data_IF_176310705287
#
_entry.id   IF_176310705287
#
_cell.length_a   1.000
_cell.length_b   1.000
_cell.length_c   1.000
_cell.angle_alpha   90.00
_cell.angle_beta   90.00
_cell.angle_gamma   90.00
#
_symmetry.space_group_name_H-M   'P 1'
#
loop_
_entity.id
_entity.type
_entity.pdbx_description
1 polymer ?
#
# COMPACT_ATOMS: atom_id res chain seq x y z
N UNK A 1 57.74 2.78 -48.04
CA UNK A 1 56.81 3.34 -48.07
C UNK A 1 55.51 3.00 -49.07
N UNK A 2 55.05 2.64 -48.39
CA UNK A 2 53.18 2.65 -49.15
C UNK A 2 52.15 2.53 -48.27
N UNK A 3 51.32 3.77 -48.47
CA UNK A 3 49.86 4.01 -47.41
C UNK A 3 49.15 2.97 -47.42
N UNK A 4 48.37 3.10 -46.30
CA UNK A 4 47.32 2.69 -45.69
C UNK A 4 46.35 3.09 -46.74
N UNK A 5 44.93 2.42 -46.82
CA UNK A 5 43.67 2.44 -48.25
C UNK A 5 43.13 3.03 -46.78
N UNK A 6 42.19 4.05 -47.21
CA UNK A 6 41.42 4.79 -46.70
C UNK A 6 39.69 4.17 -46.56
N UNK A 7 39.32 3.92 -45.62
CA UNK A 7 37.78 3.67 -45.78
C UNK A 7 36.79 4.94 -45.81
N UNK A 8 35.80 5.05 -46.61
CA UNK A 8 34.87 5.83 -46.74
C UNK A 8 33.52 5.92 -45.06
N UNK A 9 33.78 7.30 -44.51
CA UNK A 9 32.88 7.86 -43.83
C UNK A 9 31.47 7.63 -44.57
N UNK A 10 30.60 6.66 -43.65
CA UNK A 10 29.42 7.09 -43.80
C UNK A 10 28.38 7.64 -42.90
N UNK A 11 27.85 8.84 -43.50
CA UNK A 11 26.92 9.93 -41.96
C UNK A 11 26.40 9.14 -41.42
N UNK A 12 26.90 9.43 -39.92
CA UNK A 12 25.91 8.66 -39.00
C UNK A 12 24.66 9.90 -38.40
N UNK A 13 23.80 9.33 -39.22
CA UNK A 13 22.33 10.75 -38.56
C UNK A 13 21.89 9.74 -37.07
N UNK A 14 22.17 10.59 -36.55
CA UNK A 14 21.56 10.49 -34.93
C UNK A 14 19.75 11.53 -35.14
N UNK A 15 19.03 10.57 -35.40
CA UNK A 15 17.34 11.01 -35.06
C UNK A 15 17.11 9.72 -35.05
N UNK A 16 16.75 9.90 -33.47
CA UNK A 16 15.84 9.32 -32.76
C UNK A 16 15.91 9.60 -31.41
N UNK A 17 14.35 10.45 -30.97
CA UNK A 17 14.48 10.80 -29.39
C UNK A 17 14.14 9.41 -28.78
N UNK A 18 13.84 9.28 -27.50
CA UNK A 18 13.66 7.81 -27.31
C UNK A 18 12.49 7.49 -27.06
N UNK A 19 11.33 6.98 -27.81
CA UNK A 19 10.02 6.87 -27.71
C UNK A 19 10.10 6.10 -26.57
N UNK A 20 9.40 6.77 -25.68
CA UNK A 20 8.77 6.31 -24.19
C UNK A 20 8.08 4.99 -24.72
N UNK A 21 7.98 3.88 -24.48
CA UNK A 21 7.39 2.54 -24.24
C UNK A 21 6.61 2.95 -23.36
N UNK A 22 4.80 3.21 -23.58
CA UNK A 22 4.31 3.44 -22.89
C UNK A 22 3.92 1.95 -22.77
N UNK A 23 3.72 1.60 -21.44
CA UNK A 23 3.31 0.16 -21.25
C UNK A 23 1.53 0.25 -21.24
N UNK A 24 1.25 -0.47 -22.68
CA UNK A 24 -0.34 -0.23 -23.07
C UNK A 24 -0.97 -1.58 -21.94
N UNK A 25 -1.36 -0.94 -21.18
CA UNK A 25 -2.17 -2.33 -20.76
C UNK A 25 -3.08 -2.78 -21.52
N UNK A 26 -3.54 -3.81 -21.58
CA UNK A 26 -3.98 -5.28 -22.35
C UNK A 26 -5.49 -4.81 -22.27
N UNK A 27 -6.18 -4.76 -23.88
CA UNK A 27 -7.72 -3.57 -23.68
C UNK A 27 -8.55 -3.85 -22.75
N UNK A 28 -8.68 -5.39 -22.74
CA UNK A 28 -9.33 -5.45 -21.30
C UNK A 28 -9.31 -4.75 -19.74
N UNK A 29 -8.33 -4.93 -19.35
CA UNK A 29 -7.90 -4.18 -18.50
C UNK A 29 -8.16 -2.72 -18.30
N UNK A 30 -8.07 -2.03 -19.68
CA UNK A 30 -8.54 -0.73 -19.50
C UNK A 30 -9.97 -0.73 -19.79
N UNK A 31 -10.33 -1.25 -20.16
CA UNK A 31 -12.26 -1.31 -20.46
C UNK A 31 -12.94 -1.82 -18.60
N UNK A 32 -11.64 -2.53 -17.98
CA UNK A 32 -12.44 -2.70 -16.46
C UNK A 32 -12.08 -1.53 -15.77
N UNK A 33 -11.00 -1.14 -16.26
CA UNK A 33 -10.55 0.01 -15.71
C UNK A 33 -11.66 1.44 -15.47
N UNK A 34 -11.83 1.59 -17.12
CA UNK A 34 -12.55 2.73 -17.31
C UNK A 34 -13.91 2.48 -16.79
N UNK A 35 -14.87 0.88 -17.13
CA UNK A 35 -15.90 0.82 -16.60
C UNK A 35 -15.80 1.16 -14.91
N UNK A 36 -15.03 0.38 -13.96
CA UNK A 36 -15.09 0.81 -12.81
C UNK A 36 -15.02 2.28 -12.44
N UNK A 37 -14.10 2.90 -12.77
CA UNK A 37 -14.36 4.62 -12.81
C UNK A 37 -15.40 4.98 -13.38
N UNK A 38 -16.12 5.03 -13.91
CA UNK A 38 -17.48 5.19 -14.56
C UNK A 38 -18.51 4.89 -13.40
N UNK A 39 -18.37 3.95 -13.07
CA UNK A 39 -19.45 3.24 -11.81
C UNK A 39 -19.04 4.00 -10.47
N UNK A 40 -18.20 4.29 -10.16
CA UNK A 40 -17.50 4.82 -8.73
C UNK A 40 -18.12 6.73 -9.09
N UNK A 41 -17.79 6.82 -10.28
CA UNK A 41 -18.11 8.54 -10.63
C UNK A 41 -19.74 8.40 -10.70
N UNK A 42 -20.19 7.77 -11.18
CA UNK A 42 -21.68 7.74 -11.05
C UNK A 42 -22.55 7.00 -9.29
N UNK A 43 -21.98 6.56 -8.88
CA UNK A 43 -22.38 6.47 -7.39
C UNK A 43 -21.97 7.77 -6.57
N UNK A 44 -20.98 8.19 -6.84
CA UNK A 44 -20.41 9.50 -6.30
C UNK A 44 -21.41 11.07 -6.55
N UNK A 45 -21.93 10.76 -7.78
CA UNK A 45 -22.97 11.93 -8.39
C UNK A 45 -24.15 11.18 -7.92
N UNK A 46 -24.36 10.26 -7.74
CA UNK A 46 -25.53 9.95 -7.46
C UNK A 46 -26.06 10.03 -5.39
N UNK A 47 -24.92 9.83 -5.05
CA UNK A 47 -25.07 10.36 -3.76
C UNK A 47 -24.60 11.96 -3.17
N UNK A 48 -23.83 13.18 -3.98
CA UNK A 48 -24.19 14.23 -3.83
C UNK A 48 -25.39 14.67 -4.60
N UNK A 49 -25.87 13.95 -5.54
CA UNK A 49 -27.77 14.62 -6.21
C UNK A 49 -28.60 13.88 -4.57
N UNK A 50 -28.22 12.94 -4.27
CA UNK A 50 -29.38 12.98 -2.38
C UNK A 50 -29.24 13.74 -1.94
N UNK A 51 -28.14 14.55 -1.53
CA UNK A 51 -27.86 15.38 -0.66
C UNK A 51 -27.96 16.67 -1.33
N UNK A 52 -27.74 17.39 -2.40
CA UNK A 52 -28.58 18.23 -2.75
C UNK A 52 -30.28 18.06 -2.82
N UNK A 53 -30.58 17.31 -3.11
CA UNK A 53 -32.03 17.50 -3.38
C UNK A 53 -33.08 17.84 -1.64
N UNK A 54 -31.80 17.29 -0.55
CA UNK A 54 -32.04 17.22 0.39
C UNK A 54 -32.35 18.78 1.50
N UNK A 55 -31.18 18.90 0.72
CA UNK A 55 -31.07 20.53 1.02
C UNK A 55 -31.37 21.61 0.65
N UNK A 56 -32.38 21.18 -1.02
CA UNK A 56 -32.92 22.14 -1.71
C UNK A 56 -34.33 22.02 -0.94
N UNK A 57 -34.91 20.89 -0.47
CA UNK A 57 -36.42 20.55 -0.47
C UNK A 57 -36.44 20.89 1.30
N UNK A 58 -35.57 21.11 1.95
CA UNK A 58 -35.37 21.83 2.98
C UNK A 58 -35.27 23.58 3.17
N UNK A 59 -34.81 23.67 2.20
CA UNK A 59 -34.39 24.73 2.05
C UNK A 59 -35.84 25.35 1.78
N UNK A 60 -36.43 25.00 0.79
CA UNK A 60 -37.60 25.22 -0.07
C UNK A 60 -39.06 25.39 0.73
N UNK A 61 -39.08 24.04 1.67
CA UNK A 61 -39.69 24.52 2.98
C UNK A 61 -39.48 25.22 3.73
N UNK A 62 -38.51 26.04 4.36
CA UNK A 62 -38.41 26.76 5.24
C UNK A 62 -38.70 27.95 4.01
N UNK A 63 -38.52 27.94 3.20
CA UNK A 63 -38.68 29.66 2.46
C UNK A 63 -40.35 29.38 2.30
N UNK A 64 -41.27 28.09 2.18
CA UNK A 64 -42.70 28.66 1.85
C UNK A 64 -43.31 28.57 3.56
N UNK A 65 -42.52 28.00 4.84
CA UNK A 65 -43.04 28.44 5.96
C UNK A 65 -42.92 30.33 6.21
N UNK A 66 -41.96 30.59 6.07
CA UNK A 66 -41.55 32.17 6.37
C UNK A 66 -42.46 32.44 5.36
N UNK A 67 -43.10 32.42 3.47
CA UNK A 67 -43.81 33.18 2.94
C UNK A 67 -45.24 33.17 3.30
N UNK A 68 -45.72 31.88 4.24
CA UNK A 68 -46.98 31.68 3.96
C UNK A 68 -47.54 32.19 5.13
N UNK A 69 -46.56 32.87 6.08
CA UNK A 69 -47.26 33.67 7.36
C UNK A 69 -48.06 32.90 8.17
N UNK A 70 -48.96 32.03 7.90
CA UNK A 70 -49.85 30.78 8.98
C UNK A 70 -49.31 31.00 9.89
N UNK A 71 -50.09 32.00 10.98
CA UNK A 71 -49.55 31.82 12.58
C UNK A 71 -49.80 30.50 13.21
N UNK A 72 -51.07 29.22 12.97
CA UNK A 72 -51.42 28.19 13.34
C UNK A 72 -50.53 27.64 12.96
N UNK A 73 -49.96 26.93 11.80
CA UNK A 73 -49.28 26.09 11.31
C UNK A 73 -47.40 26.77 11.70
N UNK A 74 -47.08 27.98 11.78
CA UNK A 74 -45.93 28.40 12.16
C UNK A 74 -45.20 28.21 13.45
N UNK A 75 -46.08 28.23 14.30
CA UNK A 75 -45.57 27.89 15.91
C UNK A 75 -45.60 26.75 16.08
N UNK A 76 -46.19 25.81 15.50
CA UNK A 76 -45.96 24.19 15.54
C UNK A 76 -44.59 23.63 15.11
N UNK A 77 -44.23 24.06 13.67
CA UNK A 77 -43.04 23.69 12.81
C UNK A 77 -41.54 24.37 13.15
N UNK A 78 -41.76 25.97 13.02
CA UNK A 78 -40.59 26.12 13.28
C UNK A 78 -39.52 25.79 14.39
N UNK A 79 -39.82 25.28 15.23
CA UNK A 79 -38.78 23.97 16.42
C UNK A 79 -38.16 22.99 15.11
N UNK A 80 -38.87 22.38 14.28
CA UNK A 80 -38.33 21.47 13.41
C UNK A 80 -37.99 22.01 12.14
N UNK A 81 -37.46 22.86 11.64
CA UNK A 81 -36.78 23.31 10.98
C UNK A 81 -35.10 23.24 10.68
N UNK A 82 -34.53 23.56 11.87
CA UNK A 82 -32.87 22.96 12.32
C UNK A 82 -32.65 22.03 11.87
N UNK A 83 -33.72 20.82 12.04
CA UNK A 83 -33.69 19.27 12.20
C UNK A 83 -33.55 18.87 10.52
N UNK A 84 -34.51 19.36 9.91
CA UNK A 84 -34.76 18.77 8.35
C UNK A 84 -33.12 19.10 7.80
N UNK A 85 -32.11 19.67 8.66
CA UNK A 85 -30.97 20.31 7.72
C UNK A 85 -29.96 19.10 8.22
N UNK A 86 -30.27 18.35 9.46
CA UNK A 86 -29.33 17.08 10.07
C UNK A 86 -29.25 16.12 8.95
N UNK A 87 -30.45 15.90 8.38
CA UNK A 87 -30.48 14.52 7.41
C UNK A 87 -28.94 14.99 6.20
N UNK A 88 -29.35 16.04 5.67
CA UNK A 88 -27.34 16.07 4.43
C UNK A 88 -26.83 16.29 5.32
N UNK A 89 -26.59 16.84 6.48
CA UNK A 89 -25.42 16.91 7.14
C UNK A 89 -24.56 15.41 7.48
N UNK A 90 -25.66 14.56 8.08
CA UNK A 90 -25.11 13.17 8.48
C UNK A 90 -25.11 12.07 7.21
N UNK A 91 -25.35 12.48 6.51
CA UNK A 91 -24.82 11.70 4.51
C UNK A 91 -23.86 12.47 4.76
N UNK A 92 -23.30 13.75 4.68
CA UNK A 92 -22.20 13.79 3.58
C UNK A 92 -21.19 13.39 4.89
N UNK A 93 -21.23 13.53 6.23
CA UNK A 93 -20.33 12.89 7.39
C UNK A 93 -20.19 11.65 7.29
N UNK A 94 -21.55 10.79 6.69
CA UNK A 94 -21.37 9.32 6.51
C UNK A 94 -20.65 8.83 5.13
N UNK A 95 -20.99 9.76 4.05
CA UNK A 95 -20.47 9.28 3.20
C UNK A 95 -18.98 9.74 2.34
N UNK A 96 -18.65 10.81 3.04
CA UNK A 96 -17.39 11.60 2.67
C UNK A 96 -16.40 11.60 4.35
N UNK A 97 -15.99 10.87 4.32
CA UNK A 97 -15.15 11.32 6.30
C UNK A 97 -14.31 12.27 6.25
N UNK A 98 -13.16 12.20 4.96
CA UNK A 98 -12.15 13.72 4.97
C UNK A 98 -12.41 14.77 4.33
N UNK A 99 -13.65 15.00 3.28
CA UNK A 99 -14.06 16.44 2.97
C UNK A 99 -15.35 16.85 3.47
N UNK A 100 -16.08 15.70 3.94
CA UNK A 100 -17.24 16.16 4.67
C UNK A 100 -17.57 17.00 5.74
N UNK A 101 -16.05 16.83 7.07
CA UNK A 101 -16.17 17.61 7.69
C UNK A 101 -15.80 18.91 7.23
N UNK A 102 -15.51 19.35 6.75
CA UNK A 102 -14.98 21.23 5.66
C UNK A 102 -16.38 21.33 5.26
N UNK A 103 -16.98 20.68 4.89
CA UNK A 103 -18.32 21.05 3.95
C UNK A 103 -19.76 21.16 4.97
N UNK A 104 -19.49 19.92 6.51
CA UNK A 104 -20.44 20.21 7.33
C UNK A 104 -20.66 21.26 8.02
N UNK A 105 -19.01 21.46 8.64
CA UNK A 105 -18.39 23.00 9.26
C UNK A 105 -18.91 24.08 7.97
N UNK A 106 -18.86 24.50 7.06
CA UNK A 106 -19.52 25.41 6.12
C UNK A 106 -20.59 25.28 6.13
N UNK A 107 -21.93 23.89 6.20
CA UNK A 107 -23.35 23.99 6.07
C UNK A 107 -23.70 24.73 7.41
N UNK A 108 -22.86 24.04 8.39
CA UNK A 108 -23.30 24.59 10.14
C UNK A 108 -23.14 26.05 10.14
N UNK A 109 -22.06 26.94 9.73
CA UNK A 109 -22.14 27.98 9.58
C UNK A 109 -23.05 28.93 9.06
N UNK A 110 -23.68 28.51 7.96
CA UNK A 110 -24.38 29.32 6.96
C UNK A 110 -25.82 29.17 7.41
N UNK A 111 -26.06 27.27 8.12
CA UNK A 111 -27.63 27.16 8.65
C UNK A 111 -27.60 28.48 10.20
N UNK A 112 -26.30 28.55 10.98
CA UNK A 112 -26.25 29.77 11.84
C UNK A 112 -26.61 30.91 11.47
N UNK A 113 -25.74 31.52 10.05
CA UNK A 113 -26.18 32.61 9.46
C UNK A 113 -27.61 33.13 9.33
N UNK A 114 -27.93 32.10 8.44
CA UNK A 114 -29.53 31.73 8.42
C UNK A 114 -30.19 32.37 9.69
N UNK A 115 -30.27 31.16 10.85
CA UNK A 115 -31.13 31.62 11.68
C UNK A 115 -30.69 32.49 12.42
N UNK A 116 -29.46 33.26 12.90
CA UNK A 116 -29.29 34.47 13.15
C UNK A 116 -30.14 35.85 12.31
N UNK A 117 -30.03 35.69 11.13
CA UNK A 117 -30.71 36.58 10.46
C UNK A 117 -32.20 37.10 10.74
N UNK A 118 -32.65 35.77 10.37
CA UNK A 118 -34.55 35.02 10.40
C UNK A 118 -34.46 35.82 11.96
N UNK A 119 -33.80 35.59 13.15
CA UNK A 119 -34.15 36.62 14.41
C UNK A 119 -33.89 37.57 14.12
N UNK A 120 -33.31 38.80 13.78
CA UNK A 120 -32.65 39.69 13.37
C UNK A 120 -34.21 40.27 12.53
N UNK A 121 -34.29 39.59 11.49
CA UNK A 121 -35.55 40.54 11.20
C UNK A 121 -37.17 40.25 11.36
N UNK A 122 -37.05 39.60 12.93
CA UNK A 122 -38.20 39.23 13.97
C UNK A 122 -39.16 38.13 13.34
N UNK A 123 -38.95 37.37 12.78
CA UNK A 123 -39.31 36.46 12.06
C UNK A 123 -39.86 35.18 12.71
N UNK A 124 -38.32 34.63 13.54
CA UNK A 124 -38.70 34.03 14.95
C UNK A 124 -38.27 34.92 16.53
N UNK A 125 -39.67 34.91 17.17
CA UNK A 125 -40.17 35.58 17.67
C UNK A 125 -39.41 35.28 19.61
N UNK A 126 -38.75 34.13 19.29
CA UNK A 126 -38.45 33.83 20.87
C UNK A 126 -36.86 33.61 20.82
N UNK A 127 -35.94 34.36 21.19
CA UNK A 127 -34.48 34.19 21.31
C UNK A 127 -33.48 32.83 21.89
N UNK A 128 -34.75 32.74 22.63
CA UNK A 128 -34.59 31.18 23.87
C UNK A 128 -34.60 29.80 22.94
N UNK A 129 -35.38 29.93 22.10
CA UNK A 129 -35.75 28.50 20.88
C UNK A 129 -34.42 28.66 19.71
N UNK A 130 -34.04 30.33 19.52
CA UNK A 130 -32.31 30.56 18.72
C UNK A 130 -31.37 29.54 19.26
N UNK A 131 -31.37 30.29 20.19
CA UNK A 131 -30.09 29.44 21.38
C UNK A 131 -30.18 27.81 21.72
N UNK A 132 -31.21 27.77 21.83
CA UNK A 132 -31.64 26.04 22.18
C UNK A 132 -30.91 25.40 20.94
N UNK A 133 -31.31 25.79 19.68
CA UNK A 133 -31.30 25.41 18.37
C UNK A 133 -30.39 25.23 17.79
N UNK A 134 -29.32 26.30 18.07
CA UNK A 134 -27.58 26.40 18.20
C UNK A 134 -26.98 24.99 18.86
N UNK A 135 -27.32 25.64 20.40
CA UNK A 135 -26.55 24.39 21.13
C UNK A 135 -26.69 23.36 20.96
N UNK A 136 -27.58 23.06 20.18
CA UNK A 136 -28.15 21.60 19.77
C UNK A 136 -26.87 21.15 18.22
N UNK A 137 -27.52 22.43 17.54
CA UNK A 137 -25.93 22.06 16.19
C UNK A 137 -24.65 21.99 16.67
N UNK A 138 -24.25 23.11 17.92
CA UNK A 138 -23.28 22.09 18.59
C UNK A 138 -22.94 21.10 19.18
N UNK A 139 -23.95 20.61 19.71
CA UNK A 139 -23.74 19.25 20.69
C UNK A 139 -23.63 18.35 19.52
N UNK A 140 -24.11 18.18 18.22
CA UNK A 140 -24.69 17.07 17.05
C UNK A 140 -23.26 17.20 16.62
N UNK A 141 -22.57 18.07 16.03
CA UNK A 141 -21.33 18.88 15.91
C UNK A 141 -20.18 18.12 16.75
N UNK A 142 -20.12 18.09 18.10
CA UNK A 142 -19.50 17.57 18.79
C UNK A 142 -19.18 16.07 18.71
N UNK A 143 -20.59 15.91 18.94
CA UNK A 143 -20.85 14.77 18.61
C UNK A 143 -20.30 13.68 17.77
N UNK A 144 -20.32 14.18 16.07
CA UNK A 144 -19.90 14.06 14.70
C UNK A 144 -18.18 14.26 15.08
N UNK A 145 -17.90 15.18 15.77
CA UNK A 145 -16.67 15.23 15.58
C UNK A 145 -15.83 14.03 16.83
N UNK A 146 -16.82 13.72 17.68
CA UNK A 146 -16.24 12.38 18.51
C UNK A 146 -16.36 11.50 17.74
N UNK A 147 -17.37 10.91 17.45
CA UNK A 147 -17.51 10.05 16.10
C UNK A 147 -16.22 9.64 15.20
N UNK A 148 -15.42 10.40 14.96
CA UNK A 148 -14.16 10.05 13.88
C UNK A 148 -13.01 9.56 15.60
N UNK A 149 -13.85 9.64 16.54
CA UNK A 149 -12.67 8.85 17.64
C UNK A 149 -13.12 8.00 18.52
N UNK A 150 -14.34 8.16 18.78
CA UNK A 150 -15.04 6.82 19.59
C UNK A 150 -16.91 7.01 19.03
N UNK A 151 -17.01 5.77 18.78
CA UNK A 151 -18.37 5.37 17.20
C UNK A 151 -19.60 4.67 18.27
N UNK A 152 -19.38 4.26 19.87
CA UNK A 152 -20.35 3.98 20.40
C UNK A 152 -20.76 4.55 21.11
N UNK A 153 -20.38 5.86 21.87
CA UNK A 153 -20.80 6.79 22.15
C UNK A 153 -21.76 7.73 21.19
N UNK A 154 -21.61 7.80 20.18
CA UNK A 154 -22.51 8.90 18.86
C UNK A 154 -23.49 8.01 17.81
N UNK A 155 -23.54 6.54 18.43
CA UNK A 155 -24.28 5.80 17.81
C UNK A 155 -25.24 5.71 18.49
N UNK A 156 -25.26 5.71 20.19
CA UNK A 156 -25.73 5.65 21.66
C UNK A 156 -26.23 7.17 21.24
N UNK A 157 -25.79 8.33 21.13
CA UNK A 157 -26.17 9.66 21.44
C UNK A 157 -27.53 9.49 20.09
N UNK A 158 -26.77 9.59 19.26
CA UNK A 158 -28.01 9.71 17.84
C UNK A 158 -29.24 8.80 17.92
N UNK A 159 -29.21 7.54 18.65
CA UNK A 159 -30.17 6.78 18.49
C UNK A 159 -31.21 7.20 19.56
N UNK A 160 -30.43 7.86 20.55
CA UNK A 160 -31.48 8.73 21.72
C UNK A 160 -32.10 10.00 21.46
N UNK A 161 -31.63 10.48 20.48
CA UNK A 161 -31.85 11.69 19.94
C UNK A 161 -33.07 11.74 18.87
N UNK A 162 -32.64 10.79 18.02
CA UNK A 162 -33.99 10.46 16.81
C UNK A 162 -34.79 9.41 17.45
N UNK A 163 -34.72 8.83 19.01
CA UNK A 163 -36.06 8.40 19.65
C UNK A 163 -36.92 9.77 19.96
N UNK A 164 -36.30 10.58 20.85
CA UNK A 164 -36.40 11.75 21.15
C UNK A 164 -37.68 12.88 20.84
N UNK A 165 -36.99 13.01 19.10
CA UNK A 165 -37.49 13.44 18.13
C UNK A 165 -38.33 13.30 17.35
N UNK A 166 -38.73 11.67 17.51
CA UNK A 166 -39.77 10.71 16.90
C UNK A 166 -39.61 10.99 15.37
N UNK A 167 -38.39 10.69 14.87
CA UNK A 167 -37.43 10.20 13.56
C UNK A 167 -36.47 9.23 13.43
N UNK A 168 -37.08 8.49 14.66
CA UNK A 168 -36.33 7.00 14.84
C UNK A 168 -36.70 6.03 13.94
N UNK A 169 -37.81 5.99 13.23
CA UNK A 169 -38.11 4.95 12.33
C UNK A 169 -37.33 5.33 10.59
N UNK A 170 -37.04 6.80 10.82
CA UNK A 170 -36.19 7.16 9.78
C UNK A 170 -34.63 7.32 10.18
N UNK A 171 -34.55 7.27 10.49
CA UNK A 171 -32.72 6.79 11.39
C UNK A 171 -32.93 5.31 11.08
N UNK A 172 -33.16 4.32 12.04
CA UNK A 172 -33.27 3.19 11.43
C UNK A 172 -32.83 2.72 10.06
N UNK A 173 -34.47 3.08 8.88
CA UNK A 173 -34.07 2.64 7.56
C UNK A 173 -32.78 3.15 7.12
N UNK A 174 -32.48 4.79 7.44
CA UNK A 174 -31.53 5.07 6.92
C UNK A 174 -30.09 4.21 7.24
N UNK A 175 -30.15 3.69 8.67
CA UNK A 175 -28.85 3.13 9.14
C UNK A 175 -29.15 1.32 8.62
N UNK A 176 -30.44 0.96 7.92
CA UNK A 176 -30.53 -0.46 7.43
C UNK A 176 -29.98 -0.30 6.20
N UNK A 177 -29.86 0.60 4.78
CA UNK A 177 -29.34 1.09 3.92
C UNK A 177 -28.08 0.29 3.59
N UNK A 178 -28.09 -0.61 2.42
CA UNK A 178 -27.08 -1.85 2.37
C UNK A 178 -25.83 -1.31 2.16
N UNK A 179 -25.51 -0.19 1.72
CA UNK A 179 -23.72 0.60 1.72
C UNK A 179 -23.52 1.42 3.43
N UNK A 180 -24.40 1.51 3.57
CA UNK A 180 -24.16 2.31 5.59
C UNK A 180 -24.00 0.91 6.21
N UNK A 181 -24.98 -0.23 6.01
CA UNK A 181 -24.55 -1.19 6.72
C UNK A 181 -23.41 -1.96 6.48
N UNK A 182 -22.86 -2.23 5.51
CA UNK A 182 -21.38 -2.86 4.43
C UNK A 182 -20.65 -1.77 5.10
N UNK A 183 -20.42 -0.05 5.47
CA UNK A 183 -19.67 0.45 5.57
C UNK A 183 -19.28 0.19 7.21
N UNK A 184 -20.38 0.14 8.04
CA UNK A 184 -20.54 -0.25 9.22
C UNK A 184 -19.82 -1.36 9.90
N UNK A 185 -20.29 -2.72 9.37
CA UNK A 185 -19.72 -3.54 9.43
C UNK A 185 -18.09 -3.96 9.05
N UNK A 186 -17.76 -3.21 7.97
CA UNK A 186 -16.34 -2.86 7.80
C UNK A 186 -15.92 -2.43 8.89
N UNK A 187 -15.67 -1.04 9.32
CA UNK A 187 -15.05 -0.92 10.23
C UNK A 187 -15.31 -1.30 11.42
N UNK A 188 -16.06 -1.80 12.13
CA UNK A 188 -16.29 -3.02 13.22
C UNK A 188 -15.39 -3.74 12.79
N UNK A 189 -15.35 -4.65 12.20
CA UNK A 189 -14.62 -5.53 11.97
C UNK A 189 -12.95 -5.10 11.77
N UNK A 190 -12.65 -4.48 11.02
CA UNK A 190 -11.49 -3.31 11.12
C UNK A 190 -11.01 -3.51 12.51
N UNK A 191 -11.98 -3.10 13.46
CA UNK A 191 -11.43 -2.71 14.66
C UNK A 191 -11.28 -3.78 15.62
N UNK A 192 -12.34 -4.72 15.09
CA UNK A 192 -12.03 -6.23 15.83
C UNK A 192 -10.73 -6.13 15.22
N UNK A 193 -10.13 -6.56 14.14
CA UNK A 193 -8.90 -7.35 13.98
C UNK A 193 -8.00 -6.43 14.45
N UNK A 194 -8.01 -5.29 14.76
CA UNK A 194 -6.99 -4.51 15.39
C UNK A 194 -6.99 -4.98 16.69
N UNK A 195 -7.76 -5.13 17.22
CA UNK A 195 -7.93 -5.74 18.81
C UNK A 195 -7.30 -6.90 18.99
N UNK A 196 -7.61 -8.00 17.83
CA UNK A 196 -6.96 -9.12 17.91
C UNK A 196 -5.71 -9.13 18.08
N UNK A 197 -4.72 -8.43 17.52
CA UNK A 197 -3.40 -8.01 17.43
C UNK A 197 -2.93 -8.09 18.61
N UNK A 198 -3.74 -7.63 19.54
CA UNK A 198 -3.18 -7.96 21.21
C UNK A 198 -3.60 -9.23 22.01
N UNK A 199 -4.23 -10.46 21.14
CA UNK A 199 -4.85 -11.50 21.74
C UNK A 199 -3.74 -12.34 22.39
N UNK A 200 -3.70 -13.25 24.00
CA UNK A 200 -2.88 -13.57 24.16
C UNK A 200 -2.02 -14.94 23.29
N UNK A 201 -3.11 -15.12 22.64
CA UNK A 201 -2.66 -16.74 21.27
C UNK A 201 -2.27 -16.02 20.10
N UNK A 202 -0.60 -16.63 19.86
CA UNK A 202 0.04 -16.26 19.04
C UNK A 202 -0.62 -16.25 17.79
N UNK A 203 -1.86 -17.46 17.32
CA UNK A 203 -1.82 -17.84 16.28
C UNK A 203 -2.63 -16.46 15.73
N UNK A 204 -3.33 -16.14 16.92
CA UNK A 204 -5.01 -15.06 16.38
C UNK A 204 -4.24 -13.76 16.32
N UNK A 205 -2.84 -13.49 16.67
CA UNK A 205 -2.20 -12.37 16.39
C UNK A 205 -1.77 -12.35 15.24
N UNK A 206 -1.09 -13.42 14.46
CA UNK A 206 -0.77 -13.84 13.53
C UNK A 206 -1.50 -13.62 12.38
N UNK A 207 -2.79 -14.42 12.49
CA UNK A 207 -4.07 -14.44 11.71
C UNK A 207 -4.81 -12.73 11.50
N UNK A 208 -4.52 -12.09 12.24
CA UNK A 208 -5.34 -10.65 12.55
C UNK A 208 -3.90 -9.81 11.19
N UNK A 209 -2.67 -9.79 11.80
CA UNK A 209 -2.06 -9.44 10.98
C UNK A 209 -1.62 -9.88 9.45
N UNK A 210 -2.27 -10.86 9.55
CA UNK A 210 -2.49 -11.20 8.14
C UNK A 210 -3.68 -10.62 7.20
N UNK A 211 -4.73 -10.87 8.01
CA UNK A 211 -6.20 -10.00 7.83
C UNK A 211 -6.30 -8.55 7.38
N UNK A 212 -4.95 -7.99 8.18
CA UNK A 212 -4.91 -6.46 7.95
C UNK A 212 -3.90 -6.21 6.63
N UNK A 213 -3.24 -6.87 6.17
CA UNK A 213 -2.57 -6.89 5.40
C UNK A 213 -3.04 -7.34 3.89
N UNK A 214 -4.27 -8.26 3.89
CA UNK A 214 -4.94 -8.75 2.95
C UNK A 214 -6.13 -7.21 2.64
N UNK A 215 -6.53 -6.66 3.96
CA UNK A 215 -7.65 -5.54 3.95
C UNK A 215 -6.45 -4.29 3.06
N UNK A 216 -5.33 -4.15 2.99
CA UNK A 216 -4.30 -3.32 2.67
C UNK A 216 -4.44 -1.29 3.27
N UNK A 217 -5.39 -1.54 4.40
CA UNK A 217 -6.04 0.01 4.74
C UNK A 217 -4.64 0.40 5.94
N UNK A 218 -4.29 1.71 5.15
CA UNK A 218 -3.29 1.96 6.20
C UNK A 218 -3.42 2.47 7.37
N UNK A 219 -4.69 2.57 7.96
CA UNK A 219 -4.43 2.67 9.78
C UNK A 219 -4.05 1.77 10.11
N UNK A 220 -3.44 0.58 9.43
CA UNK A 220 -3.16 -0.75 9.97
C UNK A 220 -1.60 -0.72 10.06
N UNK A 221 -1.42 0.28 9.47
CA UNK A 221 0.89 0.94 9.74
C UNK A 221 1.28 0.38 10.64
N UNK A 222 0.40 1.55 11.41
CA UNK A 222 1.51 1.71 13.22
C UNK A 222 1.24 0.25 13.91
N UNK A 223 -0.01 -0.35 13.84
CA UNK A 223 -0.40 -1.19 14.82
C UNK A 223 0.42 -2.44 14.63
N UNK A 224 0.64 -2.58 13.17
CA UNK A 224 1.56 -3.91 12.17
C UNK A 224 3.37 -3.46 12.48
N UNK A 225 3.32 -2.68 12.45
CA UNK A 225 4.99 -2.12 12.49
C UNK A 225 4.88 -2.29 14.47
N UNK A 226 4.40 -2.19 15.21
CA UNK A 226 3.59 -2.67 17.08
C UNK A 226 4.73 -4.68 16.95
N UNK A 227 3.56 -4.66 15.95
CA UNK A 227 4.30 -6.20 15.81
C UNK A 227 5.42 -6.99 15.41
N UNK A 228 6.21 -5.78 14.65
CA UNK A 228 7.44 -6.14 14.58
C UNK A 228 8.30 -6.94 15.27
N UNK A 229 8.02 -6.08 16.35
CA UNK A 229 8.70 -6.21 17.87
C UNK A 229 7.74 -8.04 18.60
N UNK A 230 7.10 -8.52 17.99
CA UNK A 230 5.95 -9.46 18.79
C UNK A 230 7.28 -10.88 19.81
N UNK A 231 6.69 -11.78 20.65
CA UNK A 231 7.37 -12.58 20.74
C UNK A 231 7.33 -13.75 19.91
N UNK A 232 6.60 -13.78 19.33
CA UNK A 232 6.29 -15.27 18.44
C UNK A 232 6.77 -14.30 16.99
N UNK A 233 8.30 -15.38 16.46
CA UNK A 233 8.82 -15.14 15.38
C UNK A 233 7.72 -14.91 13.96
N UNK A 234 6.63 -15.49 14.05
CA UNK A 234 5.59 -15.99 12.85
C UNK A 234 4.67 -14.88 12.54
N UNK A 235 4.82 -13.99 13.69
CA UNK A 235 3.93 -13.30 14.11
C UNK A 235 4.66 -11.81 13.65
N UNK A 236 6.04 -12.21 13.94
CA UNK A 236 6.46 -10.73 13.38
C UNK A 236 7.02 -10.76 11.47
N UNK A 237 7.09 -12.16 11.36
CA UNK A 237 7.27 -12.83 10.36
C UNK A 237 6.26 -11.80 9.26
N UNK A 238 5.13 -12.20 9.94
CA UNK A 238 3.28 -11.67 8.99
C UNK A 238 3.14 -10.79 8.93
N UNK A 239 3.36 -9.68 10.42
CA UNK A 239 3.24 -8.28 10.27
C UNK A 239 4.39 -7.59 9.28
N UNK A 240 5.54 -8.58 9.08
CA UNK A 240 6.40 -7.27 8.24
C UNK A 240 6.05 -7.94 6.38
N UNK A 241 5.29 -9.44 6.16
CA UNK A 241 4.41 -9.49 4.91
C UNK A 241 3.19 -8.46 4.92
N UNK A 242 2.74 -8.03 5.78
CA UNK A 242 1.63 -7.44 5.82
C UNK A 242 1.80 -5.83 5.73
N UNK A 243 2.49 -5.19 5.93
CA UNK A 243 3.72 -4.09 5.90
C UNK A 243 3.73 -3.82 4.02
N UNK A 244 4.59 -4.88 4.22
CA UNK A 244 4.84 -5.21 2.59
C UNK A 244 3.55 -4.84 1.70
N UNK A 245 2.56 -5.69 1.91
CA UNK A 245 1.59 -5.74 1.17
C UNK A 245 0.02 -4.34 1.26
N UNK A 246 0.91 -3.80 2.41
CA UNK A 246 -0.05 -2.24 2.37
C UNK A 246 0.72 -1.13 1.66
N UNK A 247 2.35 -1.77 1.51
CA UNK A 247 2.88 -0.44 0.85
C UNK A 247 3.14 0.95 1.37
N UNK A 248 2.78 1.10 2.78
CA UNK A 248 2.91 2.57 3.43
C UNK A 248 4.24 2.68 3.58
N UNK A 249 5.18 3.76 2.83
CA UNK A 249 6.25 4.51 3.11
C UNK A 249 6.78 4.05 4.26
N UNK A 250 5.67 4.57 5.81
CA UNK A 250 5.91 4.91 7.05
C UNK A 250 6.63 3.52 7.31
N UNK A 251 6.48 2.66 6.74
CA UNK A 251 6.90 1.11 7.12
C UNK A 251 8.34 0.87 6.80
N UNK A 252 9.13 1.69 5.96
CA UNK A 252 10.12 0.92 5.56
C UNK A 252 11.20 1.15 6.10
N UNK A 253 11.28 2.28 7.35
CA UNK A 253 12.42 1.97 8.60
C UNK A 253 12.41 1.25 9.39
N UNK A 254 11.12 0.70 9.93
CA UNK A 254 10.63 -0.21 10.43
C UNK A 254 11.16 -1.75 10.02
N UNK A 255 10.89 -1.84 9.33
CA UNK A 255 10.87 -2.71 7.98
C UNK A 255 12.36 -3.02 8.10
N UNK A 256 13.80 -1.88 7.76
CA UNK A 256 14.87 -1.99 7.64
C UNK A 256 15.85 -2.56 9.20
N UNK A 257 14.86 -2.05 10.04
CA UNK A 257 15.45 -2.40 11.21
C UNK A 257 15.24 -4.30 11.75
N UNK A 258 13.85 -4.44 10.96
CA UNK A 258 13.54 -5.54 10.99
C UNK A 258 14.33 -6.57 10.58
N UNK A 259 15.32 -6.47 9.69
CA UNK A 259 16.43 -6.65 9.08
C UNK A 259 17.32 -7.36 9.86
N UNK A 260 17.65 -6.82 11.01
CA UNK A 260 18.30 -7.11 12.02
C UNK A 260 17.44 -8.48 13.06
N UNK A 261 16.41 -8.70 13.02
CA UNK A 261 15.70 -9.46 13.56
C UNK A 261 16.71 -11.05 14.57
N UNK A 262 16.34 -11.24 15.66
CA UNK A 262 17.26 -12.53 15.97
C UNK A 262 16.86 -13.77 15.45
N UNK A 263 15.31 -14.06 14.84
CA UNK A 263 15.19 -15.14 14.23
C UNK A 263 15.13 -14.77 12.54
N UNK A 264 15.68 -16.14 11.75
CA UNK A 264 15.96 -15.56 10.54
C UNK A 264 14.32 -15.40 9.63
N UNK A 265 13.24 -16.00 10.35
CA UNK A 265 11.55 -15.53 10.04
C UNK A 265 11.15 -14.43 9.72
N UNK A 266 11.74 -13.38 10.98
CA UNK A 266 11.49 -12.72 11.52
C UNK A 266 12.29 -11.48 9.68
N UNK A 267 13.60 -11.81 9.79
CA UNK A 267 14.55 -11.36 8.87
C UNK A 267 13.96 -11.72 7.72
N UNK A 268 13.76 -12.51 7.04
CA UNK A 268 13.03 -12.99 6.19
C UNK A 268 11.65 -12.26 5.52
N UNK A 269 10.86 -12.48 6.72
CA UNK A 269 9.07 -11.77 6.25
C UNK A 269 9.98 -10.56 6.36
N UNK A 270 10.67 -9.36 6.60
CA UNK A 270 11.01 -8.09 6.21
C UNK A 270 11.49 -7.65 5.12
N UNK A 271 12.59 -8.81 4.78
CA UNK A 271 12.93 -8.71 3.41
C UNK A 271 11.75 -8.79 2.51
N UNK A 272 11.30 -9.97 2.55
CA UNK A 272 9.89 -9.94 1.57
C UNK A 272 8.81 -8.57 1.75
N UNK A 273 8.79 -8.49 2.70
CA UNK A 273 8.08 -7.13 3.06
C UNK A 273 8.61 -6.44 2.22
N UNK A 274 9.57 -5.57 2.16
CA UNK A 274 10.68 -4.55 1.50
C UNK A 274 10.33 -4.75 0.22
N UNK A 275 10.59 -5.95 -0.25
CA UNK A 275 10.38 -6.66 -1.84
C UNK A 275 9.30 -5.76 -2.17
N UNK A 276 8.21 -6.51 -1.67
CA UNK A 276 6.73 -6.57 -1.98
C UNK A 276 6.19 -4.87 -2.34
N UNK A 277 6.93 -4.06 -1.53
CA UNK A 277 7.06 -2.61 -1.44
C UNK A 277 7.57 -1.50 -2.51
N UNK A 278 8.14 -2.73 -3.38
CA UNK A 278 8.72 -2.36 -4.45
C UNK A 278 9.92 -1.43 -4.85
N UNK A 279 9.08 -0.20 -5.81
CA UNK A 279 10.52 0.90 -6.08
C UNK A 279 10.25 2.08 -5.16
N UNK A 280 9.27 1.93 -3.79
CA UNK A 280 9.03 2.93 -2.75
C UNK A 280 10.30 2.91 -2.10
N UNK A 281 10.27 1.02 -1.56
CA UNK A 281 11.98 0.95 -0.42
C UNK A 281 13.08 1.11 -1.50
N UNK A 282 13.22 1.49 -3.22
CA UNK A 282 14.05 0.94 -3.51
C UNK A 282 15.23 1.76 -2.88
N UNK A 283 15.30 3.08 -2.85
CA UNK A 283 16.51 3.97 -2.47
C UNK A 283 16.91 3.33 -1.26
N UNK A 284 16.06 3.35 0.22
CA UNK A 284 15.92 3.08 1.27
C UNK A 284 16.92 1.12 1.65
N UNK A 285 17.15 0.69 0.72
CA UNK A 285 17.26 -0.70 -0.06
C UNK A 285 18.80 -0.58 -0.28
N UNK A 286 19.04 0.41 -1.52
CA UNK A 286 20.41 0.87 -1.69
C UNK A 286 21.36 1.32 -0.89
N UNK A 287 20.52 1.75 0.04
CA UNK A 287 21.81 2.59 1.11
C UNK A 287 21.87 1.49 2.54
N UNK A 288 20.63 0.63 2.32
CA UNK A 288 21.06 -0.57 3.40
C UNK A 288 21.72 -1.73 3.02
N UNK A 289 22.37 -1.86 1.81
CA UNK A 289 23.86 -2.60 1.26
C UNK A 289 24.99 -1.96 1.54
N UNK A 290 24.88 -0.71 2.18
CA UNK A 290 26.43 -0.22 3.40
C UNK A 290 26.21 -0.15 4.72
N UNK A 291 25.43 -1.07 5.17
CA UNK A 291 25.11 -1.36 6.46
C UNK A 291 26.30 -1.76 7.53
N UNK A 292 26.20 -1.57 8.57
CA UNK A 292 27.38 -2.03 8.86
C UNK A 292 27.24 -3.41 9.68
N UNK A 293 25.74 -4.28 9.68
CA UNK A 293 25.17 -4.85 9.75
C UNK A 293 25.21 -5.88 8.72
N UNK A 294 26.19 -7.34 8.86
CA UNK A 294 25.32 -7.65 7.33
C UNK A 294 24.81 -8.57 7.18
N UNK A 295 23.60 -9.04 8.26
CA UNK A 295 21.93 -9.35 8.15
C UNK A 295 21.13 -8.31 6.98
N UNK A 296 21.44 -7.07 7.21
CA UNK A 296 20.77 -5.98 6.71
C UNK A 296 20.93 -5.91 5.50
N UNK A 297 22.74 -6.06 4.99
CA UNK A 297 23.07 -6.04 3.90
C UNK A 297 22.64 -7.16 3.16
N UNK A 298 22.26 -8.41 3.85
CA UNK A 298 22.06 -9.67 3.58
C UNK A 298 20.36 -9.69 2.65
N UNK A 299 19.66 -9.09 3.67
CA UNK A 299 18.22 -8.74 3.66
C UNK A 299 17.78 -7.61 2.23
N UNK A 300 18.49 -6.71 2.56
CA UNK A 300 18.64 -5.85 1.59
C UNK A 300 18.88 -6.36 -0.15
N UNK A 301 19.81 -7.05 -0.37
CA UNK A 301 20.18 -8.14 -1.16
C UNK A 301 19.13 -9.13 -1.92
N UNK A 302 18.66 -9.83 -0.89
CA UNK A 302 17.35 -10.21 -1.22
C UNK A 302 15.77 -9.60 -1.62
N UNK A 303 15.47 -8.70 -0.88
CA UNK A 303 14.75 -7.53 -1.29
C UNK A 303 14.87 -6.55 -2.66
N UNK A 304 15.94 -6.39 -2.72
CA UNK A 304 16.37 -5.78 -4.21
C UNK A 304 16.55 -6.66 -5.76
N UNK A 305 16.26 -8.17 -5.16
CA UNK A 305 16.14 -9.52 -5.44
C UNK A 305 14.90 -10.14 -6.34
N UNK A 306 14.07 -9.08 -5.38
CA UNK A 306 12.46 -9.63 -5.43
C UNK A 306 11.60 -8.40 -6.23
N UNK A 307 12.63 -7.23 -5.75
CA UNK A 307 11.90 -5.53 -6.60
C UNK A 307 12.50 -5.71 -8.41
N UNK A 308 13.77 -6.28 -8.38
CA UNK A 308 14.56 -6.59 -9.47
C UNK A 308 14.71 -6.12 -10.73
N UNK A 309 14.49 -4.75 -9.77
CA UNK A 309 15.45 -3.31 -10.88
C UNK A 309 16.53 -3.46 -10.97
N UNK A 310 17.00 -3.55 -12.28
CA UNK A 310 18.40 -3.18 -12.92
C UNK A 310 19.17 -1.84 -12.43
N UNK A 311 18.87 -0.94 -11.94
CA UNK A 311 19.59 -0.11 -11.16
C UNK A 311 20.33 -0.49 -9.63
N UNK A 312 20.20 -1.82 -9.22
CA UNK A 312 20.43 -2.82 -8.43
C UNK A 312 21.61 -2.96 -9.05
N UNK A 313 21.79 -3.37 -9.73
CA UNK A 313 23.32 -3.88 -10.48
C UNK A 313 24.94 -3.54 -9.90
N UNK A 314 24.96 -2.28 -10.18
CA UNK A 314 26.16 -1.50 -9.34
C UNK A 314 26.39 -2.28 -8.29
N UNK A 315 25.38 -1.40 -7.29
CA UNK A 315 25.59 -1.90 -5.62
C UNK A 315 25.71 -3.00 -5.69
N UNK A 316 25.25 -4.11 -6.37
CA UNK A 316 24.99 -5.39 -5.71
C UNK A 316 26.64 -6.11 -6.55
N UNK A 317 27.32 -5.62 -7.64
CA UNK A 317 28.60 -6.07 -8.10
C UNK A 317 29.46 -5.44 -7.36
N UNK A 318 29.55 -4.20 -6.16
CA UNK A 318 30.04 -4.29 -5.23
C UNK A 318 30.39 -4.51 -4.39
N UNK A 319 29.01 -4.81 -3.73
CA UNK A 319 28.48 -6.35 -2.73
C UNK A 319 29.42 -7.59 -2.74
N UNK A 320 29.51 -7.81 -4.16
CA UNK A 320 30.91 -9.21 -3.97
C UNK A 320 31.74 -9.18 -3.49
N UNK A 321 32.13 -8.41 -2.83
CA UNK A 321 33.49 -7.85 -2.38
C UNK A 321 32.90 -7.87 -0.12
N UNK A 322 32.13 -8.26 -0.71
CA UNK A 322 31.42 -7.80 0.94
C UNK A 322 32.25 -9.03 1.39
N UNK A 323 32.60 -9.19 3.36
CA UNK A 323 33.46 -9.78 3.77
C UNK A 323 32.92 -11.06 4.09
N UNK A 324 31.49 -10.77 4.16
CA UNK A 324 30.43 -11.75 4.56
C UNK A 324 29.98 -12.96 3.58
N UNK A 325 30.30 -13.96 3.91
CA UNK A 325 30.04 -15.18 2.95
C UNK A 325 28.49 -15.31 2.50
N UNK A 326 27.39 -14.82 3.51
CA UNK A 326 26.09 -14.71 3.36
C UNK A 326 25.37 -13.51 2.35
N UNK A 327 26.14 -12.53 2.52
CA UNK A 327 26.15 -11.42 1.37
C UNK A 327 26.23 -11.69 0.54
N UNK A 328 27.44 -12.46 -0.12
CA UNK A 328 27.72 -12.26 -1.46
C UNK A 328 27.19 -13.63 -1.95
N UNK A 329 26.78 -14.53 -1.41
CA UNK A 329 26.07 -15.68 -1.72
C UNK A 329 24.75 -15.11 -2.29
N UNK A 330 23.54 -14.29 -1.67
CA UNK A 330 22.78 -13.91 -2.06
C UNK A 330 23.32 -12.51 -2.91
N UNK A 331 24.07 -11.96 -3.23
CA UNK A 331 24.38 -10.71 -4.00
C UNK A 331 24.60 -11.77 -5.16
N UNK A 332 24.85 -13.08 -5.55
CA UNK A 332 25.41 -13.93 -6.52
C UNK A 332 24.05 -14.32 -7.25
N UNK A 333 23.25 -14.38 -6.42
CA UNK A 333 21.59 -15.44 -6.15
C UNK A 333 20.87 -14.16 -7.15
N UNK A 334 21.46 -12.73 -6.63
CA UNK A 334 20.39 -11.19 -7.14
C UNK A 334 21.01 -10.83 -8.22
N UNK A 335 22.31 -10.83 -8.54
CA UNK A 335 22.72 -10.89 -10.09
C UNK A 335 22.04 -11.87 -10.91
N UNK A 336 22.57 -13.50 -10.61
CA UNK A 336 21.98 -13.96 -11.66
C UNK A 336 20.57 -14.00 -12.18
N UNK A 337 19.70 -13.42 -11.28
CA UNK A 337 18.12 -13.03 -11.40
C UNK A 337 18.21 -11.70 -12.22
N UNK A 338 18.41 -10.55 -11.95
CA UNK A 338 18.23 -9.52 -12.14
C UNK A 338 18.96 -9.21 -13.39
N UNK A 339 20.09 -9.71 -13.41
CA UNK A 339 21.24 -9.76 -14.78
C UNK A 339 20.96 -10.01 -15.75
N UNK A 340 21.61 -9.37 -16.82
CA UNK A 340 21.66 -9.68 -18.39
C UNK A 340 22.96 -10.06 -18.37
N UNK A 341 23.94 -10.07 -19.53
CA UNK A 341 24.88 -10.12 -19.99
C UNK A 341 26.43 -9.18 -19.01
N UNK A 342 25.53 -8.00 -18.55
CA UNK A 342 26.48 -7.22 -18.18
C UNK A 342 27.28 -8.02 -16.89
N UNK A 343 26.61 -9.05 -16.24
CA UNK A 343 27.16 -9.38 -14.91
C UNK A 343 27.59 -10.73 -15.19
N UNK A 344 27.98 -11.48 -16.61
CA UNK A 344 28.82 -12.25 -16.81
C UNK A 344 29.82 -12.35 -16.18
N UNK A 345 30.81 -11.87 -16.06
CA UNK A 345 32.29 -11.55 -15.67
C UNK A 345 31.95 -11.47 -14.24
N UNK A 346 31.34 -10.74 -13.45
CA UNK A 346 31.48 -10.71 -12.33
C UNK A 346 30.76 -12.47 -11.50
N UNK A 347 29.95 -12.83 -12.69
CA UNK A 347 29.57 -14.37 -12.27
C UNK A 347 30.76 -14.88 -12.26
N UNK A 348 31.60 -15.05 -13.30
CA UNK A 348 32.71 -16.03 -13.57
C UNK A 348 33.52 -15.81 -12.39
N UNK A 349 33.59 -14.31 -11.90
CA UNK A 349 35.09 -14.69 -11.23
C UNK A 349 34.40 -15.08 -9.68
N UNK A 350 33.01 -15.02 -9.56
CA UNK A 350 32.37 -15.83 -8.24
C UNK A 350 32.53 -17.25 -8.50
N UNK A 351 32.94 -17.50 -9.81
CA UNK A 351 33.77 -19.35 -9.39
C UNK A 351 34.46 -19.34 -8.62
N UNK A 352 35.70 -18.68 -8.38
CA UNK A 352 36.65 -18.65 -7.45
C UNK A 352 36.64 -17.69 -6.16
N UNK A 353 35.10 -17.81 -5.87
CA UNK A 353 35.16 -17.64 -4.57
C UNK A 353 35.66 -18.52 -3.44
N UNK A 354 36.32 -17.91 -2.20
CA UNK A 354 36.73 -18.73 -1.26
C UNK A 354 35.79 -19.92 0.09
N UNK A 355 34.26 -18.92 -0.64
CA UNK A 355 33.18 -19.56 0.15
C UNK A 355 32.79 -20.72 -0.66
N UNK A 356 32.49 -21.94 -0.88
CA UNK A 356 31.82 -22.94 -1.23
C UNK A 356 30.20 -23.12 -1.59
N UNK A 357 29.58 -22.35 -1.16
CA UNK A 357 28.34 -22.18 -1.47
C UNK A 357 28.02 -20.76 -2.39
N UNK A 358 28.89 -19.98 -2.45
CA UNK A 358 29.07 -18.52 -2.97
C UNK A 358 29.48 -19.33 -4.76
N UNK A 359 30.11 -20.30 -4.93
CA UNK A 359 30.76 -21.24 -6.36
C UNK A 359 29.37 -21.91 -6.70
N UNK A 360 28.85 -22.91 -5.59
CA UNK A 360 27.78 -23.12 -6.05
C UNK A 360 26.93 -22.49 -6.74
N UNK A 361 26.42 -21.50 -6.27
CA UNK A 361 25.53 -20.18 -6.37
C UNK A 361 26.26 -19.72 -7.83
N UNK A 362 27.39 -19.40 -8.25
CA UNK A 362 27.65 -18.86 -9.48
C UNK A 362 27.58 -19.73 -10.75
N UNK A 363 27.77 -21.27 -10.09
CA UNK A 363 27.38 -22.20 -11.11
C UNK A 363 26.00 -22.13 -11.80
N UNK A 364 24.87 -22.15 -10.47
CA UNK A 364 23.55 -22.03 -11.15
C UNK A 364 23.05 -20.69 -11.84
N UNK A 365 23.95 -20.09 -11.54
CA UNK A 365 23.75 -18.66 -12.27
C UNK A 365 24.26 -18.58 -14.08
N UNK A 366 25.30 -19.24 -14.12
CA UNK A 366 25.88 -18.79 -14.87
C UNK A 366 24.89 -20.37 -15.67
N UNK A 367 25.25 -21.04 -15.36
CA UNK A 367 24.13 -22.34 -16.21
C UNK A 367 22.82 -21.90 -17.00
N UNK A 368 21.90 -20.81 -16.56
CA UNK A 368 20.77 -20.12 -17.05
C UNK A 368 21.46 -19.07 -17.64
N UNK A 369 22.56 -18.89 -18.34
CA UNK A 369 23.20 -17.36 -18.91
C UNK A 369 23.52 -18.46 -20.32
N UNK A 370 22.49 -18.34 -21.52
CA UNK A 370 22.80 -18.14 -22.50
C UNK A 370 23.51 -17.47 -23.42
N UNK A 371 25.16 -17.71 -23.26
CA UNK A 371 26.16 -17.11 -23.59
C UNK A 371 27.56 -17.84 -23.48
N UNK A 372 28.20 -17.72 -24.55
CA UNK A 372 29.46 -18.24 -24.40
C UNK A 372 30.58 -18.52 -24.18
N UNK A 373 30.98 -17.39 -23.39
CA UNK A 373 31.57 -16.61 -22.40
C UNK A 373 31.86 -17.70 -21.10
N UNK A 374 30.44 -18.11 -20.96
CA UNK A 374 30.27 -18.96 -19.45
C UNK A 374 31.15 -20.60 -19.82
N UNK A 375 31.50 -20.93 -21.03
CA UNK A 375 31.49 -22.16 -21.31
C UNK A 375 32.51 -22.52 -20.47
N UNK A 376 34.16 -21.66 -20.92
CA UNK A 376 35.58 -21.78 -20.64
C UNK A 376 35.71 -22.05 -19.13
N UNK A 377 34.92 -20.86 -18.34
CA UNK A 377 35.24 -20.64 -16.74
C UNK A 377 34.53 -21.76 -16.13
N UNK A 378 33.27 -22.40 -16.91
CA UNK A 378 32.43 -23.80 -15.93
C UNK A 378 33.67 -25.10 -16.47
N UNK A 379 34.07 -25.15 -17.69
CA UNK A 379 35.17 -26.05 -17.89
C UNK A 379 36.53 -26.06 -16.87
N UNK A 380 36.84 -25.00 -16.61
CA UNK A 380 37.68 -24.99 -15.55
C UNK A 380 37.78 -25.17 -13.71
N UNK A 381 35.91 -24.90 -14.16
CA UNK A 381 35.45 -25.35 -12.49
C UNK A 381 35.22 -26.45 -12.33
N UNK A 382 35.57 -27.81 -13.43
CA UNK A 382 35.76 -29.01 -13.19
C UNK A 382 36.66 -29.74 -12.44
N UNK A 383 37.60 -28.70 -12.53
CA UNK A 383 38.75 -28.98 -11.07
C UNK A 383 38.27 -28.20 -9.91
N UNK A 384 37.72 -27.77 -9.56
CA UNK A 384 37.13 -27.25 -8.20
C UNK A 384 37.49 -28.33 -6.78
N UNK A 385 37.90 -27.71 -6.17
CA UNK A 385 38.35 -28.23 -4.92
C UNK A 385 36.91 -29.13 -3.98
N UNK A 386 35.73 -28.93 -4.19
CA UNK A 386 34.78 -29.16 -3.06
C UNK A 386 33.90 -29.86 -4.67
N UNK A 387 33.43 -31.36 -4.33
CA UNK A 387 32.92 -32.26 -5.04
C UNK A 387 31.58 -32.10 -5.52
N UNK A 388 31.30 -31.31 -4.33
CA UNK A 388 29.43 -30.49 -4.96
C UNK A 388 29.37 -29.58 -5.91
N UNK A 389 30.71 -28.52 -5.78
CA UNK A 389 30.94 -27.51 -7.04
C UNK A 389 30.85 -28.83 -8.19
N UNK A 390 32.09 -29.27 -8.30
CA UNK A 390 32.52 -30.25 -9.36
C UNK A 390 31.16 -30.61 -10.41
N UNK A 391 30.33 -32.00 -8.96
CA UNK A 391 28.95 -32.06 -10.13
C UNK A 391 28.28 -31.27 -10.27
N UNK A 392 27.91 -30.18 -9.71
CA UNK A 392 27.08 -28.83 -10.06
C UNK A 392 27.48 -28.35 -11.16
N UNK A 393 28.71 -28.37 -11.54
CA UNK A 393 29.21 -27.80 -12.93
C UNK A 393 29.14 -28.68 -13.85
N UNK A 394 28.90 -30.25 -13.71
CA UNK A 394 29.21 -31.20 -14.70
C UNK A 394 27.44 -31.27 -15.27
N UNK A 395 26.54 -30.90 -14.49
CA UNK A 395 25.26 -30.34 -14.73
C UNK A 395 24.80 -29.56 -15.27
N UNK A 396 25.59 -28.49 -15.14
CA UNK A 396 25.56 -27.17 -15.96
C UNK A 396 25.92 -27.26 -16.78
N UNK A 397 27.22 -28.06 -17.67
CA UNK A 397 27.80 -28.49 -18.95
C UNK A 397 26.96 -29.39 -19.10
N UNK A 398 26.28 -30.03 -18.96
CA UNK A 398 24.88 -31.30 -19.74
C UNK A 398 24.20 -30.28 -19.82
N UNK A 399 23.38 -29.18 -19.40
CA UNK A 399 22.44 -28.26 -20.03
C UNK A 399 23.06 -27.31 -21.03
N UNK A 400 24.02 -27.17 -21.45
CA UNK A 400 24.56 -26.25 -22.24
C UNK A 400 24.82 -26.97 -23.33
N UNK A 401 24.58 -26.84 -24.83
CA UNK A 401 24.46 -26.71 -26.46
C UNK A 401 25.75 -26.62 -26.88
N UNK A 402 26.99 -26.53 -26.70
CA UNK A 402 28.07 -26.40 -26.87
C UNK A 402 29.32 -27.55 -26.38
N UNK A 403 29.74 -27.28 -28.17
CA UNK A 403 30.42 -28.90 -28.18
C UNK A 403 31.76 -28.88 -27.71
N UNK A 404 32.52 -27.72 -26.66
CA UNK A 404 32.98 -27.48 -25.75
C UNK A 404 33.10 -28.42 -24.30
N UNK A 405 31.85 -27.87 -23.50
CA UNK A 405 31.23 -28.59 -22.98
C UNK A 405 31.32 -30.04 -22.83
N UNK A 406 30.97 -30.80 -24.29
CA UNK A 406 30.28 -32.11 -24.80
C UNK A 406 31.97 -32.92 -24.82
N UNK A 407 32.82 -31.97 -25.34
CA UNK A 407 34.36 -32.90 -25.35
C UNK A 407 34.97 -32.87 -23.96
N UNK A 408 34.75 -31.94 -23.16
CA UNK A 408 35.56 -31.55 -21.21
C UNK A 408 34.68 -32.61 -20.79
N UNK A 409 33.37 -32.91 -20.79
CA UNK A 409 32.34 -34.10 -20.09
C UNK A 409 33.21 -35.11 -20.53
N UNK A 410 33.56 -35.91 -21.85
CA UNK A 410 33.71 -36.56 -22.47
C UNK A 410 35.57 -37.34 -21.72
N UNK A 411 36.16 -36.17 -21.57
CA UNK A 411 37.69 -36.22 -21.21
C UNK A 411 37.71 -35.96 -19.60
N UNK A 412 36.29 -36.20 -19.00
CA UNK A 412 36.20 -35.72 -17.43
C UNK A 412 35.35 -37.47 -16.48
N UNK A 413 35.18 -38.51 -17.53
CA UNK A 413 34.95 -39.25 -17.29
C UNK A 413 35.93 -40.90 -17.59
#
# INVERSE_FOLDING_TARGET
>A
MASPPSFPEAPFRLSGTPEHTEYTMPASSRILASAHQTIEERRDFFKLFIIAVFAVTSLLFTLYLVVSRDQAFSGSVYPLIPHLYLIPIILMALWYPRRGLQVTLLLIAAILLLTTFLFLEGIVGNPFIALLNAGMDIAIFVALALYAKDRTLVESFLRGFFEHSGLGETFEEAMEHPSVRAKIKFEGAFEDVIRALHNPEDEVREEAARALGELGDRRAVDPLIGLLSDENRYVRREAAKSLGRIGDERAIPALISALKDEDRYGREGAAEGLGEMGEKAFPALIEAMENADWHVRMGAAIALRIIGNREALPVLIRAMQDENRFVRREVVKSLGRIGDHSVIETLIAALKDPDRSVRLRAVSALSKCNDPRVVEPLIEALNDEDSGVRLRVIRALEEIDDPRAVEALNNTI
#
